data_IF_088309006821
#
_entry.id   IF_088309006821
#
_cell.length_a   1.000
_cell.length_b   1.000
_cell.length_c   1.000
_cell.angle_alpha   90.00
_cell.angle_beta   90.00
_cell.angle_gamma   90.00
#
_symmetry.space_group_name_H-M   'P 1'
#
loop_
_entity.id
_entity.type
_entity.pdbx_description
1 polymer ?
#
# COMPACT_ATOMS: atom_id res chain seq x y z
N UNK A 1 -19.27 7.52 -8.67
CA UNK A 1 -18.67 8.18 -7.73
C UNK A 1 -19.50 8.66 -6.95
N UNK A 2 -19.04 9.03 -5.06
CA UNK A 2 -19.41 9.12 -4.41
C UNK A 2 -18.55 10.43 -3.56
N UNK A 3 -18.69 10.77 -2.49
CA UNK A 3 -18.36 11.95 -1.86
C UNK A 3 -18.34 11.65 -0.17
N UNK A 4 -19.17 10.18 -0.37
CA UNK A 4 -19.42 10.14 1.47
C UNK A 4 -19.00 8.37 1.60
N UNK A 5 -17.74 8.16 1.06
CA UNK A 5 -16.79 7.01 1.50
C UNK A 5 -16.10 7.37 2.32
N UNK A 6 -16.17 6.18 3.61
CA UNK A 6 -15.76 6.50 4.83
C UNK A 6 -14.87 4.90 5.14
N UNK A 7 -13.70 5.36 6.04
CA UNK A 7 -12.80 4.39 6.74
C UNK A 7 -13.37 4.20 7.69
N UNK A 8 -13.45 2.92 8.37
CA UNK A 8 -13.27 2.43 10.17
C UNK A 8 -12.09 2.39 10.09
N UNK A 9 -11.76 3.33 11.37
CA UNK A 9 -10.20 3.16 12.00
C UNK A 9 -10.75 2.23 13.52
N UNK A 10 -9.85 1.72 14.15
CA UNK A 10 -9.93 0.82 15.35
C UNK A 10 -8.94 0.98 16.54
N UNK A 11 -8.43 0.65 17.53
CA UNK A 11 -7.69 1.33 18.40
C UNK A 11 -7.56 -0.31 18.61
N UNK A 12 -8.02 -1.39 18.75
CA UNK A 12 -7.83 -2.87 19.20
C UNK A 12 -8.50 -3.72 18.94
N UNK A 13 -8.39 -4.88 18.48
CA UNK A 13 -8.85 -5.99 17.99
C UNK A 13 -8.68 -7.04 19.11
N UNK A 14 -9.93 -7.52 19.28
CA UNK A 14 -10.24 -8.67 20.09
C UNK A 14 -10.40 -9.93 19.26
N UNK A 15 -9.53 -10.97 19.07
CA UNK A 15 -9.50 -12.26 19.00
C UNK A 15 -10.06 -12.79 20.26
N UNK A 16 -11.19 -13.85 19.31
CA UNK A 16 -11.96 -14.85 20.07
C UNK A 16 -12.09 -15.81 18.92
N UNK A 17 -13.38 -16.90 18.65
CA UNK A 17 -13.43 -17.05 17.50
C UNK A 17 -13.85 -16.60 16.03
N UNK A 18 -14.29 -15.26 15.87
CA UNK A 18 -13.85 -14.29 14.85
C UNK A 18 -13.18 -13.13 15.67
N UNK A 19 -12.64 -12.45 14.75
CA UNK A 19 -12.00 -10.91 15.07
C UNK A 19 -13.03 -9.94 15.58
N UNK A 20 -13.04 -9.26 15.98
CA UNK A 20 -13.63 -8.01 16.79
C UNK A 20 -13.19 -6.41 17.14
N UNK A 21 -13.90 -5.87 16.08
CA UNK A 21 -12.99 -4.27 16.10
C UNK A 21 -13.35 -3.42 17.25
N UNK A 22 -12.47 -3.27 18.10
CA UNK A 22 -13.25 -2.70 19.55
C UNK A 22 -12.23 -0.75 19.06
N UNK A 23 -13.46 -0.27 20.16
CA UNK A 23 -13.58 1.30 19.47
C UNK A 23 -12.99 1.92 18.23
N UNK A 24 -14.08 2.12 17.98
CA UNK A 24 -14.38 2.12 16.22
C UNK A 24 -14.76 3.46 15.85
N UNK A 25 -14.20 4.32 14.72
CA UNK A 25 -14.22 5.71 14.08
C UNK A 25 -14.33 5.57 13.10
N UNK A 26 -15.35 6.12 12.67
CA UNK A 26 -15.57 6.55 11.15
C UNK A 26 -14.76 7.90 10.60
N UNK A 27 -14.13 7.95 9.84
CA UNK A 27 -13.31 8.95 9.00
C UNK A 27 -13.42 8.89 7.60
N UNK A 28 -13.38 10.28 6.97
CA UNK A 28 -13.43 10.39 5.89
C UNK A 28 -12.41 9.59 4.80
N UNK A 29 -12.49 9.21 3.70
CA UNK A 29 -11.46 7.79 3.38
C UNK A 29 -10.61 8.75 2.80
N UNK A 30 -10.76 9.22 1.70
CA UNK A 30 -9.85 10.26 0.91
C UNK A 30 -9.18 10.97 1.73
N UNK A 31 -9.76 11.86 2.88
CA UNK A 31 -8.44 12.64 3.17
C UNK A 31 -7.88 12.25 4.15
N UNK A 32 -8.15 11.11 4.84
CA UNK A 32 -7.32 10.65 5.53
C UNK A 32 -6.06 9.77 5.00
N UNK A 33 -6.53 9.29 3.93
CA UNK A 33 -5.59 8.57 2.96
C UNK A 33 -4.11 9.32 2.41
N UNK A 34 -4.80 10.67 2.11
CA UNK A 34 -4.01 11.60 1.82
C UNK A 34 -2.69 12.02 2.58
N UNK A 35 -3.35 12.19 3.84
CA UNK A 35 -3.03 13.04 4.96
C UNK A 35 -2.12 11.41 5.78
N UNK A 36 -2.21 10.33 6.07
CA UNK A 36 -1.75 9.07 6.65
C UNK A 36 -1.34 7.71 5.94
N UNK A 37 -1.32 8.04 4.67
CA UNK A 37 -0.65 6.67 3.98
C UNK A 37 0.81 6.72 3.70
N UNK A 38 1.43 5.76 3.78
CA UNK A 38 2.85 5.98 3.28
C UNK A 38 3.63 5.73 2.06
N UNK A 39 2.67 5.38 1.61
CA UNK A 39 3.06 5.59 -0.42
C UNK A 39 1.70 5.78 -0.94
N UNK A 40 1.73 6.62 -1.90
CA UNK A 40 0.84 7.31 -2.42
C UNK A 40 1.40 7.36 -3.92
N UNK A 41 0.74 6.69 -4.47
CA UNK A 41 1.60 6.54 -6.52
C UNK A 41 0.13 6.94 -7.12
N UNK A 42 0.42 7.90 -8.51
CA UNK A 42 -0.31 8.70 -8.99
C UNK A 42 -0.43 8.00 -10.26
N UNK A 43 -1.40 8.60 -11.76
CA UNK A 43 -1.15 8.59 -12.87
C UNK A 43 -0.71 9.98 -13.23
N UNK A 44 -0.51 10.46 -14.93
CA UNK A 44 -0.12 11.72 -15.04
C UNK A 44 -1.07 12.66 -15.09
N UNK A 45 -2.25 12.24 -15.23
CA UNK A 45 -3.77 12.97 -14.95
C UNK A 45 -4.43 14.00 -13.43
N UNK A 46 -3.99 12.85 -12.54
CA UNK A 46 -3.65 12.70 -11.02
C UNK A 46 -4.90 12.16 -10.77
N UNK A 47 -6.00 11.22 -11.59
CA UNK A 47 -7.44 11.02 -11.85
C UNK A 47 -7.63 9.40 -10.87
N UNK A 48 -6.09 9.08 -10.67
CA UNK A 48 -6.16 7.59 -9.97
C UNK A 48 -5.21 7.95 -9.16
N UNK A 49 -5.67 7.25 -8.02
CA UNK A 49 -4.66 7.50 -7.24
C UNK A 49 -4.54 5.86 -6.32
N UNK A 50 -3.12 5.35 -6.16
CA UNK A 50 -3.78 4.38 -5.12
C UNK A 50 -2.49 4.69 -3.74
N UNK A 51 -2.89 4.42 -2.57
CA UNK A 51 -2.60 4.11 -0.98
C UNK A 51 -2.12 2.87 -1.03
N UNK A 52 -1.03 2.95 -0.47
CA UNK A 52 -0.16 1.62 -0.10
C UNK A 52 -0.33 0.45 -0.59
N UNK A 53 -0.11 0.30 -1.95
CA UNK A 53 -0.44 -0.39 -2.98
C UNK A 53 -1.29 -1.30 -3.34
N UNK A 54 -2.74 -1.03 -2.28
CA UNK A 54 -3.82 -1.86 -2.19
C UNK A 54 -5.07 -1.20 -2.25
N UNK A 55 -5.46 -0.29 -2.22
CA UNK A 55 -6.26 0.81 -2.17
C UNK A 55 -6.23 2.02 -3.18
N UNK A 56 -7.34 1.29 -3.93
CA UNK A 56 -7.28 2.51 -5.84
C UNK A 56 -8.72 3.76 -5.46
N UNK A 57 -8.15 4.62 -5.69
CA UNK A 57 -9.34 6.09 -5.28
C UNK A 57 -9.34 6.80 -6.85
N UNK A 58 -10.47 6.64 -7.61
CA UNK A 58 -10.56 7.39 -8.60
C UNK A 58 -11.38 8.63 -8.32
N UNK A 59 -10.75 9.78 -9.05
CA UNK A 59 -11.31 11.31 -8.77
C UNK A 59 -11.87 11.15 -10.07
N UNK A 60 -13.40 11.93 -10.13
CA UNK A 60 -14.00 12.60 -11.43
C UNK A 60 -13.09 13.86 -11.96
N UNK A 61 -13.04 14.62 -10.91
CA UNK A 61 -12.38 16.05 -11.42
C UNK A 61 -10.30 15.65 -10.99
N UNK A 62 -10.02 16.14 -12.13
CA UNK A 62 -8.38 15.94 -12.11
C UNK A 62 -7.83 17.12 -11.27
N UNK A 63 -8.61 18.78 -11.73
CA UNK A 63 -8.10 19.56 -10.94
C UNK A 63 -7.94 19.85 -9.41
N UNK A 64 -9.41 19.59 -9.00
CA UNK A 64 -9.47 19.29 -7.38
C UNK A 64 -8.71 17.66 -7.23
N UNK A 65 -8.48 17.14 -8.21
CA UNK A 65 -7.53 16.07 -7.16
C UNK A 65 -5.85 16.75 -6.88
N UNK A 66 -5.62 17.56 -7.84
CA UNK A 66 -4.43 18.02 -8.35
C UNK A 66 -4.00 19.03 -6.89
N UNK A 67 -5.44 19.94 -6.60
CA UNK A 67 -5.68 21.01 -5.71
C UNK A 67 -5.68 19.67 -4.42
N UNK A 68 -6.24 19.06 -4.34
CA UNK A 68 -6.34 18.12 -2.64
C UNK A 68 -5.02 17.47 -2.69
N UNK A 69 -4.16 16.90 -3.74
CA UNK A 69 -2.88 16.55 -3.28
C UNK A 69 -1.90 17.60 -3.01
N UNK A 70 -1.53 19.01 -3.45
CA UNK A 70 -0.75 19.59 -3.20
C UNK A 70 -1.15 20.27 -1.55
N UNK A 71 -2.47 20.11 -1.32
CA UNK A 71 -2.91 20.73 0.01
C UNK A 71 -2.50 19.50 0.91
N UNK A 72 -2.58 18.49 0.43
CA UNK A 72 -2.28 17.26 1.75
C UNK A 72 -0.33 17.36 1.75
N UNK A 73 0.23 17.54 0.56
CA UNK A 73 1.93 17.54 0.46
C UNK A 73 2.00 18.81 1.66
N UNK A 74 1.90 20.12 1.46
CA UNK A 74 1.71 21.50 2.14
C UNK A 74 1.34 21.09 3.88
N UNK A 75 0.08 20.20 3.78
CA UNK A 75 -0.45 20.24 5.23
C UNK A 75 0.50 18.85 5.86
N UNK A 76 1.30 18.11 5.55
CA UNK A 76 2.22 16.86 5.62
C UNK A 76 3.69 17.66 6.18
N UNK A 77 3.98 18.54 5.42
CA UNK A 77 5.23 19.29 5.53
C UNK A 77 4.81 20.54 6.89
N UNK A 78 4.14 20.63 6.69
CA UNK A 78 3.78 21.84 7.41
C UNK A 78 3.20 21.53 9.29
N UNK A 79 2.62 20.14 9.18
CA UNK A 79 2.42 19.03 10.20
C UNK A 79 4.17 18.61 10.76
N UNK A 80 4.75 18.44 9.81
CA UNK A 80 6.50 17.48 10.22
C UNK A 80 7.06 18.55 10.86
N UNK A 81 7.06 19.66 10.21
CA UNK A 81 7.46 20.95 10.51
C UNK A 81 7.82 21.32 12.23
N UNK A 82 5.91 21.68 12.40
CA UNK A 82 6.01 21.96 13.73
C UNK A 82 6.05 20.96 14.92
N UNK A 83 6.05 19.59 14.62
CA UNK A 83 5.96 18.62 15.54
C UNK A 83 7.67 18.26 15.58
N UNK A 84 8.47 18.52 14.33
CA UNK A 84 9.57 18.76 14.83
C UNK A 84 10.63 19.98 15.93
N UNK A 85 9.98 20.68 15.41
CA UNK A 85 10.47 22.05 16.64
C UNK A 85 9.75 22.04 18.07
N UNK A 86 8.60 21.23 17.68
CA UNK A 86 8.27 20.76 19.33
C UNK A 86 9.21 19.56 19.78
N UNK A 87 9.68 19.14 19.93
CA UNK A 87 10.42 17.94 20.03
C UNK A 87 11.67 18.59 20.13
N UNK A 88 12.25 19.24 18.90
CA UNK A 88 13.68 20.43 19.53
C UNK A 88 13.49 20.98 20.74
N UNK A 89 12.24 21.81 20.97
CA UNK A 89 12.49 22.25 21.90
C UNK A 89 11.83 21.39 23.44
N UNK A 90 11.21 20.35 23.29
CA UNK A 90 11.49 19.27 24.64
C UNK A 90 12.60 18.82 24.75
N UNK A 91 13.44 18.93 23.89
CA UNK A 91 15.29 18.29 24.00
C UNK A 91 15.83 18.71 24.49
N UNK A 92 15.75 20.18 23.89
CA UNK A 92 16.03 21.56 24.82
C UNK A 92 16.01 21.43 26.24
N UNK A 93 14.29 21.66 26.71
CA UNK A 93 14.57 22.04 28.13
C UNK A 93 14.88 20.64 28.80
N UNK A 94 15.04 19.31 28.63
CA UNK A 94 15.67 18.30 29.23
C UNK A 94 17.44 18.49 29.26
N UNK A 95 17.86 19.17 28.22
CA UNK A 95 19.63 19.20 28.46
C UNK A 95 19.27 20.97 29.06
N UNK A 96 18.41 21.80 29.42
CA UNK A 96 18.65 23.29 30.38
C UNK A 96 18.32 23.18 31.41
N UNK A 97 17.61 21.85 31.70
CA UNK A 97 17.19 22.10 33.47
C UNK A 97 18.59 21.34 34.72
N UNK A 98 19.75 21.76 33.90
CA UNK A 98 20.99 22.09 34.76
C UNK A 98 21.54 23.83 34.87
N UNK A 99 20.97 24.75 33.67
CA UNK A 99 21.72 25.91 34.02
C UNK A 99 20.32 27.01 33.42
N UNK A 100 20.16 27.57 34.71
CA UNK A 100 19.10 28.80 34.07
C UNK A 100 17.38 28.94 33.92
N UNK A 101 16.63 28.93 34.77
CA UNK A 101 15.15 29.54 34.37
C UNK A 101 15.56 30.70 34.14
N UNK A 102 14.97 31.34 32.98
CA UNK A 102 14.35 32.61 32.38
C UNK A 102 14.46 32.85 30.97
N UNK A 103 13.96 32.38 30.79
CA UNK A 103 13.61 33.21 28.91
C UNK A 103 12.28 32.56 28.65
N UNK A 104 11.53 33.49 28.08
CA UNK A 104 10.20 34.05 27.84
C UNK A 104 9.67 32.54 27.40
N UNK A 105 8.38 31.97 27.70
CA UNK A 105 7.24 30.92 27.69
C UNK A 105 6.79 31.64 26.46
N UNK A 106 7.50 31.19 24.81
CA UNK A 106 6.77 31.61 23.59
C UNK A 106 5.76 31.40 23.25
N UNK A 107 4.50 32.84 23.40
CA UNK A 107 3.56 32.33 23.24
C UNK A 107 2.79 32.23 21.45
N UNK A 108 4.12 31.93 20.61
CA UNK A 108 4.12 31.70 18.84
C UNK A 108 3.49 30.30 18.86
N UNK A 109 3.89 29.28 19.46
CA UNK A 109 3.75 27.40 19.25
C UNK A 109 2.05 27.25 19.26
N UNK A 110 1.29 27.82 19.93
CA UNK A 110 0.01 27.62 20.51
C UNK A 110 -0.95 28.67 19.44
N UNK A 111 -0.30 29.71 18.77
CA UNK A 111 -1.17 30.25 17.72
C UNK A 111 -1.16 29.37 16.30
N UNK A 112 0.37 28.80 15.36
CA UNK A 112 1.11 27.81 15.00
C UNK A 112 -0.44 26.70 15.06
N UNK A 113 0.00 25.86 16.06
CA UNK A 113 -1.05 24.67 16.43
C UNK A 113 -1.98 25.04 16.27
N UNK A 114 -2.68 25.75 16.53
CA UNK A 114 -4.26 26.60 16.25
C UNK A 114 -4.66 26.52 14.39
N UNK A 115 -3.86 27.42 14.22
CA UNK A 115 -3.84 27.72 12.48
C UNK A 115 -3.88 26.59 12.50
N UNK A 116 -2.96 25.37 11.94
CA UNK A 116 -2.55 24.19 11.45
C UNK A 116 -3.93 23.33 11.75
N UNK A 117 -4.45 23.27 12.75
CA UNK A 117 -5.31 22.72 13.44
C UNK A 117 -6.51 22.89 12.22
N UNK A 118 -7.12 24.18 12.48
CA UNK A 118 -7.87 24.25 11.16
C UNK A 118 -8.21 24.37 9.89
N UNK A 119 -6.89 24.05 9.58
CA UNK A 119 -6.35 24.34 8.00
C UNK A 119 -6.47 22.58 7.85
N UNK A 120 -5.90 21.71 9.30
CA UNK A 120 -6.67 20.33 8.72
C UNK A 120 -7.75 19.89 9.02
N UNK A 121 -8.73 20.92 9.73
CA UNK A 121 -10.24 20.15 9.61
C UNK A 121 -11.29 21.07 8.44
N UNK A 122 -10.48 22.13 7.74
CA UNK A 122 -10.91 22.61 6.86
C UNK A 122 -10.56 21.73 5.32
N UNK A 123 -9.75 20.57 5.28
CA UNK A 123 -9.21 19.75 4.61
C UNK A 123 -9.96 18.35 4.49
N UNK A 124 -9.98 18.14 6.17
CA UNK A 124 -11.21 16.83 6.51
C UNK A 124 -12.60 17.14 5.89
N UNK A 125 -13.38 18.11 5.70
CA UNK A 125 -14.40 18.26 5.42
C UNK A 125 -14.30 18.91 4.15
N UNK A 126 -13.41 19.27 3.02
CA UNK A 126 -13.60 18.97 1.77
C UNK A 126 -14.42 17.58 1.22
N UNK A 127 -15.05 18.55 0.18
CA UNK A 127 -16.31 17.37 -0.67
C UNK A 127 -15.76 17.42 -2.14
N UNK A 128 -15.15 16.24 -2.06
CA UNK A 128 -14.66 15.63 -3.24
C UNK A 128 -15.46 14.62 -3.77
N UNK A 129 -15.93 14.28 -4.89
CA UNK A 129 -16.65 12.95 -5.67
C UNK A 129 -15.22 12.24 -5.73
N UNK A 130 -15.34 10.66 -5.65
CA UNK A 130 -14.35 9.33 -5.52
C UNK A 130 -15.16 8.36 -5.82
N UNK A 131 -14.05 7.18 -6.50
CA UNK A 131 -14.30 6.05 -5.82
C UNK A 131 -13.66 5.60 -5.38
N UNK A 132 -13.77 4.30 -4.36
CA UNK A 132 -13.27 3.88 -3.73
C UNK A 132 -12.77 2.04 -4.15
N UNK A 133 -11.72 1.46 -4.33
CA UNK A 133 -11.95 0.07 -4.99
C UNK A 133 -10.65 -0.56 -4.06
N UNK A 134 -10.68 -2.20 -3.77
CA UNK A 134 -9.53 -2.36 -3.34
C UNK A 134 -9.13 -3.25 -4.56
N UNK A 135 -7.45 -3.06 -4.32
CA UNK A 135 -7.36 -3.97 -5.59
C UNK A 135 -6.87 -5.23 -5.48
N UNK A 136 -6.99 -6.07 -6.39
CA UNK A 136 -6.95 -7.25 -6.39
C UNK A 136 -5.28 -8.03 -6.36
N UNK A 137 -5.08 -9.19 -5.77
CA UNK A 137 -3.69 -9.55 -5.45
C UNK A 137 -2.91 -9.70 -7.12
N UNK A 138 -3.87 -9.73 -8.23
CA UNK A 138 -3.11 -9.82 -9.88
C UNK A 138 -3.21 -8.34 -10.17
N UNK A 139 -3.79 -7.14 -9.85
CA UNK A 139 -3.68 -5.81 -10.18
C UNK A 139 -3.04 -4.95 -9.54
N UNK A 140 -2.78 -5.66 -8.08
CA UNK A 140 -1.21 -4.97 -7.49
C UNK A 140 -0.07 -5.86 -8.11
N UNK A 141 0.16 -6.68 -8.60
CA UNK A 141 1.48 -7.14 -9.59
C UNK A 141 1.34 -6.25 -10.81
N UNK A 142 0.73 -5.57 -11.46
CA UNK A 142 0.83 -5.26 -12.93
C UNK A 142 0.63 -3.66 -12.86
N UNK A 143 0.75 -3.26 -11.23
CA UNK A 143 0.16 -1.80 -11.13
C UNK A 143 1.35 -0.67 -12.01
N UNK A 144 2.22 -1.46 -11.74
CA UNK A 144 3.77 0.11 -12.19
C UNK A 144 3.50 -0.55 -13.43
N UNK A 145 4.44 0.97 -14.26
CA UNK A 145 5.05 0.28 -15.68
C UNK A 145 6.37 0.04 -15.27
N UNK A 146 7.25 0.10 -14.37
CA UNK A 146 8.62 -0.80 -14.28
C UNK A 146 9.46 0.62 -14.53
N UNK A 147 10.78 0.57 -14.29
CA UNK A 147 11.78 0.79 -14.24
C UNK A 147 12.10 1.08 -16.34
N UNK A 148 11.03 1.97 -16.55
CA UNK A 148 11.47 2.73 -18.11
C UNK A 148 11.62 4.25 -18.02
N UNK A 149 12.55 4.64 -18.86
CA UNK A 149 12.50 6.30 -18.72
C UNK A 149 11.46 6.44 -19.72
N UNK A 150 10.70 7.63 -18.77
CA UNK A 150 10.12 8.41 -19.05
C UNK A 150 10.38 9.92 -19.70
N UNK A 151 10.16 9.88 -21.23
CA UNK A 151 10.73 11.04 -21.98
C UNK A 151 9.97 12.46 -21.73
N UNK A 152 9.02 12.75 -20.96
CA UNK A 152 8.66 13.65 -21.12
C UNK A 152 8.27 14.15 -19.55
N UNK A 153 9.41 15.56 -19.36
CA UNK A 153 9.16 16.22 -18.06
C UNK A 153 7.69 16.88 -17.48
N UNK A 154 6.50 16.37 -16.36
CA UNK A 154 5.60 16.78 -16.63
C UNK A 154 5.50 18.25 -15.66
N UNK A 155 5.29 19.20 -16.01
CA UNK A 155 4.84 20.41 -15.74
C UNK A 155 3.47 20.42 -15.23
N UNK A 156 3.70 20.30 -13.77
CA UNK A 156 2.34 19.77 -12.83
C UNK A 156 2.59 20.97 -11.79
N UNK A 157 2.14 22.26 -11.85
CA UNK A 157 1.98 23.62 -11.41
C UNK A 157 2.02 23.24 -10.46
N UNK A 158 2.53 22.92 -8.64
CA UNK A 158 2.79 23.22 -7.47
C UNK A 158 2.87 21.69 -7.17
N UNK A 159 2.93 20.71 -7.72
CA UNK A 159 3.10 19.54 -6.98
C UNK A 159 4.54 19.13 -7.46
N UNK A 160 5.46 19.51 -7.97
CA UNK A 160 6.96 19.61 -8.58
C UNK A 160 7.04 20.82 -7.81
N UNK A 161 7.96 21.16 -6.78
CA UNK A 161 8.66 22.51 -6.04
C UNK A 161 9.82 22.88 -7.20
N UNK A 162 10.63 23.71 -6.59
CA UNK A 162 11.70 23.92 -7.71
C UNK A 162 12.67 23.11 -7.78
N UNK A 163 12.28 21.38 -6.97
CA UNK A 163 12.79 20.45 -7.15
C UNK A 163 12.76 19.90 -8.19
N UNK A 164 14.62 19.50 -8.92
CA UNK A 164 13.97 18.31 -10.13
C UNK A 164 13.41 17.26 -9.91
N UNK A 165 12.47 16.46 -10.43
CA UNK A 165 12.04 15.32 -10.06
C UNK A 165 12.64 14.14 -10.78
N UNK A 166 13.00 13.59 -9.73
CA UNK A 166 14.18 12.21 -9.22
C UNK A 166 13.31 10.65 -9.92
N UNK A 167 13.69 10.25 -11.30
CA UNK A 167 12.78 8.97 -11.68
C UNK A 167 12.99 7.54 -9.90
N UNK A 168 12.02 7.29 -10.20
CA UNK A 168 11.78 6.50 -8.73
C UNK A 168 12.57 4.74 -9.40
N UNK A 169 13.47 4.49 -8.76
CA UNK A 169 14.32 3.12 -9.20
C UNK A 169 13.41 1.71 -9.01
N UNK A 170 12.55 1.83 -8.74
CA UNK A 170 11.77 0.12 -9.50
C UNK A 170 9.97 0.30 -9.46
N UNK A 171 9.45 1.66 -8.90
CA UNK A 171 8.27 1.37 -9.92
C UNK A 171 7.59 1.71 -10.98
N UNK A 172 9.41 3.01 -11.42
CA UNK A 172 9.38 3.68 -12.73
C UNK A 172 8.48 5.15 -11.92
N UNK A 173 8.32 6.32 -12.78
CA UNK A 173 7.73 7.31 -12.94
C UNK A 173 8.75 8.06 -11.94
N UNK A 174 8.40 9.75 -11.59
CA UNK A 174 8.90 10.46 -10.69
C UNK A 174 8.50 10.74 -9.31
N UNK A 175 9.76 10.50 -8.40
CA UNK A 175 9.46 10.51 -6.83
C UNK A 175 9.70 11.79 -6.65
N UNK A 176 8.22 12.49 -5.94
CA UNK A 176 8.11 13.78 -5.70
C UNK A 176 8.76 14.05 -4.42
N UNK A 177 7.86 13.06 -3.13
CA UNK A 177 8.48 13.18 -2.14
C UNK A 177 9.06 11.14 -1.61
N UNK A 178 9.45 11.46 -0.34
CA UNK A 178 9.32 10.27 0.27
C UNK A 178 8.28 9.19 0.22
N UNK A 179 7.05 9.65 0.31
CA UNK A 179 5.85 9.03 0.23
C UNK A 179 5.06 9.37 -1.45
N UNK A 180 5.49 9.94 -2.28
CA UNK A 180 4.47 10.24 -3.63
C UNK A 180 5.39 9.96 -4.62
N UNK A 181 4.83 9.30 -5.23
CA UNK A 181 5.17 8.87 -6.69
C UNK A 181 4.33 9.00 -7.48
N UNK A 182 4.87 10.36 -8.68
CA UNK A 182 4.05 10.38 -9.71
C UNK A 182 4.68 9.98 -11.22
N UNK A 183 2.75 9.65 -11.80
CA UNK A 183 2.91 8.82 -13.23
C UNK A 183 3.65 7.28 -13.09
N UNK A 184 3.60 6.85 -11.80
CA UNK A 184 4.03 5.28 -11.90
C UNK A 184 2.81 4.63 -12.40
N UNK A 185 1.75 4.83 -12.28
CA UNK A 185 1.24 3.70 -12.62
C UNK A 185 0.69 3.26 -13.87
N UNK A 186 0.20 2.39 -14.57
CA UNK A 186 -0.42 1.47 -15.47
C UNK A 186 -1.42 2.40 -16.13
N UNK A 187 -1.64 2.95 -17.15
CA UNK A 187 -3.06 3.27 -17.52
C UNK A 187 -4.21 2.34 -17.25
N UNK A 188 -5.02 2.75 -16.78
CA UNK A 188 -5.94 1.97 -16.56
C UNK A 188 -6.99 1.32 -17.91
N UNK A 189 -6.64 -0.04 -18.23
CA UNK A 189 -7.56 -0.53 -19.15
C UNK A 189 -9.32 -0.34 -18.38
N UNK A 190 -9.56 0.18 -19.34
CA UNK A 190 -11.28 0.06 -18.68
C UNK A 190 -11.63 -1.25 -18.75
N UNK A 191 -11.62 -1.53 -16.87
CA UNK A 191 -12.24 -2.87 -16.54
C UNK A 191 -13.43 -2.95 -16.88
N UNK A 192 -14.81 -3.56 -17.32
CA UNK A 192 -15.81 -3.73 -17.30
C UNK A 192 -16.19 -3.87 -15.78
N UNK A 193 -17.08 -3.45 -15.68
CA UNK A 193 -17.94 -3.66 -13.95
C UNK A 193 -17.79 -4.82 -13.52
N UNK A 194 -17.67 -5.08 -12.63
CA UNK A 194 -17.59 -6.43 -11.84
C UNK A 194 -19.15 -7.00 -11.59
N UNK A 195 -19.56 -7.80 -12.12
CA UNK A 195 -21.17 -8.47 -11.97
C UNK A 195 -21.00 -8.56 -10.51
N UNK A 196 -22.55 -8.43 -10.17
CA UNK A 196 -22.82 -7.98 -8.98
C UNK A 196 -22.88 -9.67 -8.15
N UNK A 197 -22.69 -9.98 -6.94
CA UNK A 197 -22.17 -10.87 -6.60
C UNK A 197 -23.56 -12.17 -6.41
N UNK A 198 -23.41 -12.88 -6.84
CA UNK A 198 -24.64 -14.08 -6.93
C UNK A 198 -24.10 -14.24 -5.47
N UNK A 199 -25.28 -14.78 -4.14
CA UNK A 199 -25.22 -15.16 -3.64
C UNK A 199 -25.55 -16.33 -3.68
N UNK A 200 -24.41 -17.78 -3.61
CA UNK A 200 -24.77 -18.87 -3.64
C UNK A 200 -25.59 -19.01 -2.61
N UNK A 201 -26.91 -19.02 -2.88
CA UNK A 201 -28.27 -19.90 -1.37
C UNK A 201 -27.66 -21.55 -1.95
N UNK A 202 -26.60 -22.21 -0.78
CA UNK A 202 -26.89 -23.61 -0.90
C UNK A 202 -28.39 -23.73 -0.89
N UNK A 203 -28.79 -24.56 -2.15
CA UNK A 203 -29.86 -25.00 -2.16
C UNK A 203 -29.71 -26.68 -2.32
N UNK A 204 -29.40 -27.45 -1.16
CA UNK A 204 -29.56 -28.65 -1.05
C UNK A 204 -29.90 -29.09 0.79
N UNK A 205 -31.15 -29.58 0.77
CA UNK A 205 -31.90 -31.05 0.36
C UNK A 205 -32.10 -31.55 1.99
N UNK A 206 -33.22 -30.70 2.65
CA UNK A 206 -33.92 -32.21 2.94
C UNK A 206 -33.49 -33.24 3.88
N UNK A 207 -33.30 -33.07 5.56
CA UNK A 207 -33.64 -34.38 5.91
C UNK A 207 -33.71 -36.36 5.34
N UNK A 208 -32.31 -36.99 6.23
CA UNK A 208 -32.57 -37.58 6.85
C UNK A 208 -31.50 -37.90 8.07
N UNK A 209 -32.47 -38.29 9.07
CA UNK A 209 -31.68 -38.68 10.27
C UNK A 209 -31.06 -40.26 10.03
N UNK A 210 -30.09 -40.29 11.13
CA UNK A 210 -29.45 -41.53 11.59
C UNK A 210 -29.82 -41.94 12.61
N UNK A 211 -30.54 -43.22 12.87
CA UNK A 211 -31.10 -44.32 13.34
C UNK A 211 -30.13 -44.98 14.34
N UNK A 212 -29.61 -45.41 15.61
CA UNK A 212 -29.26 -45.92 16.43
C UNK A 212 -29.62 -47.77 16.17
N UNK A 213 -28.40 -48.25 16.69
CA UNK A 213 -28.48 -49.96 17.30
C UNK A 213 -27.61 -50.68 16.23
N UNK A 214 -27.19 -51.37 15.91
CA UNK A 214 -26.36 -51.84 17.37
C UNK A 214 -25.18 -53.03 17.05
N UNK A 215 -24.41 -53.45 18.09
CA UNK A 215 -22.98 -54.08 18.18
C UNK A 215 -23.25 -55.44 17.97
N UNK A 216 -22.30 -56.33 17.07
CA UNK A 216 -22.09 -57.91 17.22
C UNK A 216 -20.52 -57.89 17.02
N UNK A 217 -19.55 -58.50 18.26
CA UNK A 217 -18.43 -58.84 17.76
C UNK A 217 -18.15 -60.32 17.40
N UNK A 218 -16.91 -60.20 17.10
CA UNK A 218 -15.74 -61.63 17.52
C UNK A 218 -15.05 -62.54 16.47
N UNK A 219 -14.21 -63.33 16.42
CA UNK A 219 -13.02 -62.50 16.78
C UNK A 219 -11.71 -63.29 15.92
N UNK A 220 -10.76 -62.52 15.65
CA UNK A 220 -9.15 -63.43 15.26
C UNK A 220 -8.73 -64.46 14.29
N UNK A 221 -8.03 -64.07 13.19
CA UNK A 221 -6.25 -64.99 13.44
C UNK A 221 -5.36 -64.61 12.50
N UNK A 222 -4.16 -64.75 12.80
CA UNK A 222 -3.43 -63.77 12.40
C UNK A 222 -2.08 -65.09 11.79
N UNK A 223 -1.50 -64.44 10.67
CA UNK A 223 -0.16 -64.86 10.13
C UNK A 223 0.32 -64.17 9.09
N UNK A 224 1.26 -63.98 9.26
CA UNK A 224 2.57 -64.50 9.66
C UNK A 224 3.74 -64.67 8.44
N UNK A 225 4.58 -63.93 8.20
CA UNK A 225 6.13 -64.35 7.07
C UNK A 225 6.32 -64.48 6.27
N UNK A 226 7.57 -63.53 5.29
CA UNK A 226 7.91 -63.83 4.67
C UNK A 226 8.44 -62.53 4.09
N UNK A 227 9.56 -61.56 3.36
CA UNK A 227 10.99 -62.06 3.36
C UNK A 227 11.41 -61.83 2.18
N UNK A 228 11.88 -60.86 1.85
CA UNK A 228 13.26 -60.32 0.78
C UNK A 228 13.52 -58.92 0.60
N UNK A 229 14.72 -59.09 0.56
CA UNK A 229 15.48 -57.38 0.49
C UNK A 229 15.95 -58.09 -1.26
N UNK A 230 15.94 -56.60 -2.04
CA UNK A 230 17.52 -56.45 -2.62
C UNK A 230 17.55 -54.61 -3.28
N UNK A 231 18.11 -54.11 -2.43
CA UNK A 231 19.15 -53.15 -3.49
C UNK A 231 20.30 -54.01 -3.63
N UNK A 232 20.93 -53.48 -4.77
CA UNK A 232 21.81 -52.09 -4.78
C UNK A 232 22.07 -51.72 -6.43
N UNK A 233 22.69 -50.42 -5.96
CA UNK A 233 23.23 -49.69 -7.03
C UNK A 233 24.23 -50.15 -7.25
N UNK A 234 25.95 -49.88 -7.74
CA UNK A 234 25.38 -48.60 -8.69
C UNK A 234 26.46 -47.96 -9.81
N UNK A 235 26.47 -47.05 -10.45
CA UNK A 235 27.91 -45.89 -11.42
C UNK A 235 28.05 -46.18 -12.33
N UNK A 236 29.06 -44.77 -12.76
CA UNK A 236 29.60 -44.60 -14.06
C UNK A 236 28.84 -44.43 -15.39
N UNK A 237 29.12 -43.07 -16.04
CA UNK A 237 30.59 -41.87 -15.89
C UNK A 237 30.25 -40.52 -16.90
N UNK A 238 30.31 -39.17 -16.67
CA UNK A 238 31.47 -38.45 -17.29
C UNK A 238 31.67 -39.02 -18.86
N UNK A 239 31.64 -37.55 -19.40
CA UNK A 239 32.08 -37.34 -20.45
C UNK A 239 32.05 -35.66 -20.63
N UNK A 240 33.21 -35.04 -21.29
CA UNK A 240 33.29 -33.28 -21.11
C UNK A 240 34.15 -33.10 -22.58
N UNK A 241 33.89 -31.93 -23.27
CA UNK A 241 34.02 -31.50 -24.32
C UNK A 241 33.65 -30.42 -24.60
N UNK A 242 34.33 -28.83 -24.36
CA UNK A 242 35.33 -27.98 -24.81
C UNK A 242 35.29 -28.56 -26.37
N UNK A 243 35.78 -27.33 -27.62
CA UNK A 243 36.68 -26.30 -27.77
C UNK A 243 36.40 -24.80 -28.19
N UNK A 244 37.46 -24.43 -28.69
CA UNK A 244 37.17 -23.03 -29.85
C UNK A 244 36.63 -22.09 -30.00
N UNK A 245 36.52 -21.05 -30.05
CA UNK A 245 37.52 -20.12 -30.09
C UNK A 245 37.68 -19.61 -31.98
N UNK A 246 37.24 -18.52 -32.07
CA UNK A 246 37.56 -17.71 -33.58
C UNK A 246 37.26 -16.54 -33.46
N UNK A 247 38.15 -15.55 -32.73
CA UNK A 247 38.02 -13.62 -33.50
C UNK A 247 39.10 -13.84 -34.82
N UNK A 248 39.26 -13.00 -35.28
CA UNK A 248 39.77 -11.86 -35.85
C UNK A 248 39.17 -10.75 -36.29
N UNK A 249 39.93 -9.55 -36.28
CA UNK A 249 40.21 -7.90 -36.89
C UNK A 249 38.88 -7.30 -37.42
N UNK A 250 38.90 -5.91 -36.65
CA UNK A 250 39.62 -4.44 -37.37
C UNK A 250 39.36 -3.94 -38.46
N UNK A 251 39.12 -2.78 -38.07
CA UNK A 251 38.83 -1.77 -38.80
C UNK A 251 38.13 -0.06 -37.95
N UNK A 252 39.13 0.59 -37.38
CA UNK A 252 39.13 1.77 -38.17
C UNK A 252 38.12 2.79 -38.27
N UNK A 253 38.01 3.88 -37.36
CA UNK A 253 37.58 5.40 -37.64
C UNK A 253 38.10 6.19 -36.82
N UNK A 254 38.46 6.91 -38.06
CA UNK A 254 39.29 8.53 -37.35
C UNK A 254 37.86 9.52 -36.44
#
# INVERSE_FOLDING_TARGET
MSSKHQLVTFVSLLETNKPYLVNCVRIPALQSLLLFSRSLDTNGDCSRLVADGWLELQLADTESAVRLLAASLRLRAHWESALDRQLAHQARRRLEDEEEEEEEEAPVNHKEVAALSRELLQFMTSKVSYSLRRLTGLEAQNLYVGPQTITAAPSLPGLFGNSTPSPHPTKGGYAVTDFLTYNCLTGLRKLPPSPPRRHLLCRSLTTARPARRTFCSRPRKSCGTGGSTCEPSPSRTRAKARTAALAPSLGSEL
#
